data_IF_402999632148
#
_entry.id   IF_402999632148
#
_cell.length_a   1.000
_cell.length_b   1.000
_cell.length_c   1.000
_cell.angle_alpha   90.00
_cell.angle_beta   90.00
_cell.angle_gamma   90.00
#
_symmetry.space_group_name_H-M   'P 1'
#
loop_
_entity.id
_entity.type
_entity.pdbx_description
1 polymer ?
#
# COMPACT_ATOMS: atom_id res chain seq x y z
N UNK A 1 13.77 -11.37 11.33
CA UNK A 1 12.22 -11.89 10.93
C UNK A 1 11.15 -12.03 11.96
N UNK A 2 9.95 -11.87 11.69
CA UNK A 2 9.68 -11.49 13.16
C UNK A 2 8.78 -13.00 12.71
N UNK A 3 8.38 -13.65 14.07
CA UNK A 3 7.57 -14.75 14.26
C UNK A 3 6.15 -14.67 14.24
N UNK A 4 5.66 -15.58 14.69
CA UNK A 4 3.83 -15.84 15.01
C UNK A 4 3.82 -14.99 16.13
N UNK A 5 4.44 -14.94 17.23
CA UNK A 5 4.68 -14.82 18.70
C UNK A 5 4.87 -13.20 18.80
N UNK A 6 5.82 -12.74 18.23
CA UNK A 6 6.48 -11.38 17.88
C UNK A 6 5.14 -10.61 17.09
N UNK A 7 4.53 -11.24 16.21
CA UNK A 7 3.53 -10.35 15.65
C UNK A 7 2.29 -10.40 16.30
N UNK A 8 1.88 -11.51 17.08
CA UNK A 8 0.99 -11.25 17.94
C UNK A 8 0.67 -10.37 19.29
N UNK A 9 2.19 -10.69 19.81
CA UNK A 9 2.37 -9.56 21.16
C UNK A 9 2.86 -8.27 20.78
N UNK A 10 3.09 -7.82 19.93
CA UNK A 10 3.61 -6.84 19.12
C UNK A 10 2.18 -5.51 18.56
N UNK A 11 2.40 -4.28 18.02
CA UNK A 11 1.49 -3.75 17.17
C UNK A 11 1.67 -3.55 15.50
N UNK A 12 1.55 -4.71 15.35
CA UNK A 12 1.88 -5.25 13.81
C UNK A 12 0.44 -5.07 12.99
N UNK A 13 1.14 -3.96 11.63
CA UNK A 13 -0.22 -4.08 10.65
C UNK A 13 0.27 -4.19 9.16
N UNK A 14 -0.51 -4.68 8.88
CA UNK A 14 -0.54 -4.95 7.03
C UNK A 14 -1.29 -3.77 6.16
N UNK A 15 -0.30 -3.28 5.75
CA UNK A 15 -1.20 -2.21 5.40
C UNK A 15 -1.25 -2.19 3.46
N UNK A 16 -2.23 -2.19 3.10
CA UNK A 16 -2.69 -2.54 1.58
C UNK A 16 -3.03 -1.34 0.83
N UNK A 17 -2.37 -0.65 -0.18
CA UNK A 17 -3.04 -0.04 -1.16
C UNK A 17 -2.97 -0.16 -2.57
N UNK A 18 -4.31 -0.34 -2.97
CA UNK A 18 -5.17 -0.62 -4.29
C UNK A 18 -5.12 -0.19 -5.24
N UNK A 19 -4.07 -0.27 -6.57
CA UNK A 19 -4.47 0.70 -7.71
C UNK A 19 -5.73 0.22 -8.53
N UNK A 20 -6.56 1.20 -8.66
CA UNK A 20 -7.89 1.18 -9.15
C UNK A 20 -8.41 0.36 -10.51
N UNK A 21 -6.85 0.38 -11.42
CA UNK A 21 -7.42 -0.15 -12.75
C UNK A 21 -7.15 -1.91 -12.82
N UNK A 22 -6.59 -2.31 -11.82
CA UNK A 22 -6.39 -3.66 -11.77
C UNK A 22 -6.45 -4.57 -10.26
N UNK A 23 -7.57 -5.33 -10.51
CA UNK A 23 -7.46 -5.91 -8.73
C UNK A 23 -6.42 -6.36 -8.01
N UNK A 24 -5.62 -7.19 -9.05
CA UNK A 24 -4.41 -7.58 -8.45
C UNK A 24 -3.02 -6.91 -8.31
N UNK A 25 -3.38 -5.83 -9.03
CA UNK A 25 -2.40 -4.44 -8.77
C UNK A 25 -2.46 -3.78 -6.92
N UNK A 26 -1.76 -4.14 -6.09
CA UNK A 26 -1.16 -4.02 -5.04
C UNK A 26 0.14 -3.67 -4.55
N UNK A 27 0.43 -2.70 -3.39
CA UNK A 27 1.08 -2.58 -2.57
C UNK A 27 0.73 -3.18 -1.19
N UNK A 28 1.39 -4.08 -0.67
CA UNK A 28 1.62 -4.41 0.30
C UNK A 28 2.83 -4.35 1.30
N UNK A 29 2.56 -3.53 2.76
CA UNK A 29 3.84 -3.42 3.71
C UNK A 29 3.71 -3.89 4.90
N UNK A 30 4.18 -4.22 5.55
CA UNK A 30 4.03 -4.45 7.10
C UNK A 30 4.57 -3.86 7.66
N UNK A 31 4.11 -3.16 9.03
CA UNK A 31 5.08 -2.14 9.64
C UNK A 31 4.26 -2.33 11.13
N UNK A 32 5.61 -1.69 12.08
CA UNK A 32 5.11 -1.87 13.45
C UNK A 32 4.55 -0.60 13.94
N UNK A 33 3.42 -0.18 14.76
CA UNK A 33 2.73 1.08 14.72
C UNK A 33 1.93 1.31 16.00
N UNK A 34 1.92 1.74 16.66
CA UNK A 34 1.06 2.08 17.93
C UNK A 34 -0.36 2.18 17.34
N UNK A 35 -0.48 2.79 16.81
CA UNK A 35 -1.65 3.04 15.63
C UNK A 35 -1.92 2.85 14.60
N UNK A 36 -3.09 3.14 14.23
CA UNK A 36 -3.07 2.54 12.30
C UNK A 36 -1.96 3.93 11.65
N UNK A 37 -1.24 2.89 11.11
CA UNK A 37 -0.02 3.78 10.61
C UNK A 37 -0.93 5.18 8.65
N UNK A 38 -1.85 4.81 8.64
CA UNK A 38 -2.44 5.26 7.74
C UNK A 38 -3.39 6.81 8.34
N UNK A 39 -3.61 6.78 9.43
CA UNK A 39 -3.62 7.86 10.08
C UNK A 39 -2.72 9.18 10.11
N UNK A 40 -1.37 8.94 9.76
CA UNK A 40 -0.40 9.77 9.55
C UNK A 40 -0.88 10.12 7.71
N UNK A 41 -0.70 11.26 8.00
CA UNK A 41 -1.00 11.75 6.59
C UNK A 41 0.78 11.37 5.78
N UNK A 42 1.83 12.07 6.05
CA UNK A 42 3.14 11.59 5.40
C UNK A 42 3.26 10.47 4.85
N UNK A 43 2.72 9.25 6.04
CA UNK A 43 2.85 7.84 5.63
C UNK A 43 2.26 7.77 4.44
N UNK A 44 0.94 7.82 4.94
CA UNK A 44 -0.62 7.60 3.66
C UNK A 44 -0.15 7.88 2.20
N UNK A 45 0.31 9.55 2.32
CA UNK A 45 0.64 9.63 0.86
C UNK A 45 1.73 8.74 0.02
N UNK A 46 3.04 9.01 0.61
CA UNK A 46 4.50 7.93 0.41
C UNK A 46 3.72 6.50 -0.26
N UNK A 47 3.18 5.40 1.02
CA UNK A 47 2.23 4.64 -0.14
C UNK A 47 1.82 4.67 -1.09
N UNK A 48 0.28 5.17 -0.97
CA UNK A 48 -0.05 5.83 -2.46
C UNK A 48 0.90 6.24 -3.68
N UNK A 49 1.77 7.01 -3.48
CA UNK A 49 3.03 7.34 -3.79
C UNK A 49 3.56 6.40 -5.19
N UNK A 50 4.01 5.93 -4.12
CA UNK A 50 5.07 3.84 -4.28
C UNK A 50 3.82 3.19 -5.18
N UNK A 51 2.46 2.77 -4.97
CA UNK A 51 1.48 2.53 -5.65
C UNK A 51 1.49 3.00 -7.02
N UNK A 52 1.23 4.39 -6.94
CA UNK A 52 1.33 4.77 -8.54
C UNK A 52 2.55 4.60 -9.70
N UNK A 53 3.43 5.01 -8.64
CA UNK A 53 4.70 4.63 -9.25
C UNK A 53 5.50 3.49 -9.97
N UNK A 54 4.61 2.25 -9.11
CA UNK A 54 4.72 0.44 -9.77
C UNK A 54 3.77 0.46 -10.57
N UNK A 55 2.29 0.63 -10.69
CA UNK A 55 1.49 0.69 -11.09
C UNK A 55 0.85 1.80 -12.57
N UNK A 56 1.62 2.65 -12.52
CA UNK A 56 1.26 3.63 -13.66
C UNK A 56 1.48 3.48 -15.28
N UNK A 57 2.05 2.27 -15.61
CA UNK A 57 2.52 1.62 -16.53
C UNK A 57 1.15 1.01 -17.34
N UNK A 58 0.56 0.89 -16.27
CA UNK A 58 -0.61 0.14 -17.10
C UNK A 58 -1.90 1.21 -17.55
N UNK A 59 -2.03 2.69 -17.39
CA UNK A 59 -3.25 3.55 -17.97
C UNK A 59 -2.37 4.76 -17.76
N UNK A 60 -1.15 4.96 -17.23
CA UNK A 60 -0.62 6.60 -17.74
C UNK A 60 -0.78 7.18 -19.10
N UNK A 61 -0.91 8.53 -19.07
CA UNK A 61 -0.97 8.94 -20.57
C UNK A 61 0.22 9.09 -20.90
N UNK A 62 0.41 8.95 -22.61
CA UNK A 62 1.38 9.05 -23.11
C UNK A 62 2.12 10.86 -22.80
N UNK A 63 3.57 10.77 -22.46
CA UNK A 63 4.24 12.10 -22.25
C UNK A 63 4.26 12.61 -23.80
N UNK A 64 4.48 11.78 -24.89
CA UNK A 64 4.58 12.79 -25.85
C UNK A 64 3.16 13.31 -26.62
N UNK A 65 2.09 12.64 -26.60
CA UNK A 65 0.61 13.11 -27.03
C UNK A 65 0.28 14.22 -25.80
N UNK A 66 0.40 14.05 -24.36
CA UNK A 66 -0.48 15.12 -23.62
C UNK A 66 0.99 15.87 -23.02
N UNK A 67 0.04 17.04 -22.47
CA UNK A 67 1.28 18.08 -21.66
C UNK A 67 1.39 17.81 -20.52
N UNK A 68 2.26 18.73 -19.65
CA UNK A 68 2.50 18.41 -18.30
C UNK A 68 1.55 18.46 -17.51
N UNK A 69 0.52 19.21 -18.03
CA UNK A 69 -0.48 19.62 -16.87
C UNK A 69 -1.81 18.97 -16.74
N UNK A 70 -2.08 18.00 -18.08
CA UNK A 70 -2.86 16.58 -17.99
C UNK A 70 -2.41 15.69 -17.11
N UNK A 71 -0.66 15.19 -17.21
CA UNK A 71 0.00 14.18 -16.70
C UNK A 71 -0.44 14.63 -15.23
N UNK A 72 -0.05 15.84 -14.91
CA UNK A 72 -0.68 16.03 -13.16
C UNK A 72 -1.57 15.92 -12.74
N UNK A 73 -3.00 16.21 -13.60
CA UNK A 73 -4.26 15.84 -13.65
C UNK A 73 -4.66 14.30 -13.45
N UNK A 74 -3.82 13.33 -14.08
CA UNK A 74 -3.82 12.45 -13.96
C UNK A 74 -3.78 11.76 -12.90
N UNK A 75 -2.55 12.21 -12.57
CA UNK A 75 -1.86 11.88 -11.04
C UNK A 75 -2.87 12.13 -10.00
N UNK A 76 -3.28 13.47 -10.17
CA UNK A 76 -3.78 14.04 -8.94
C UNK A 76 -5.38 12.86 -8.45
N UNK A 77 -5.79 12.69 -9.95
CA UNK A 77 -6.90 11.47 -10.13
C UNK A 77 -6.64 10.86 -9.76
N UNK A 78 -5.49 9.71 -9.50
CA UNK A 78 -5.00 8.38 -9.12
C UNK A 78 -4.71 8.80 -7.61
N UNK A 79 -4.38 9.34 -7.14
CA UNK A 79 -3.85 9.35 -5.72
C UNK A 79 -5.03 9.43 -4.92
N UNK A 80 -6.33 10.27 -5.67
CA UNK A 80 -7.78 10.01 -4.92
C UNK A 80 -8.38 8.46 -5.09
N UNK A 81 -8.00 8.15 -6.09
CA UNK A 81 -8.53 7.07 -6.55
C UNK A 81 -7.62 5.84 -5.75
N UNK A 82 -6.79 5.37 -5.34
CA UNK A 82 -6.30 4.27 -4.70
C UNK A 82 -6.69 4.37 -3.22
N UNK A 83 -7.26 3.15 -3.60
CA UNK A 83 -8.08 2.91 -1.85
C UNK A 83 -6.39 2.10 -0.95
N UNK A 84 -6.59 3.14 0.23
CA UNK A 84 -5.57 2.35 1.37
C UNK A 84 -6.30 1.78 2.36
N UNK A 85 -5.89 0.68 2.70
CA UNK A 85 -6.44 0.18 4.09
C UNK A 85 -5.63 -0.40 5.06
N UNK A 86 -5.86 -0.50 6.43
CA UNK A 86 -4.75 -0.69 7.42
C UNK A 86 -5.20 -1.90 8.22
N UNK A 87 -4.68 -3.16 8.36
CA UNK A 87 -5.53 -4.17 9.09
C UNK A 87 -4.04 -4.62 10.33
N UNK A 88 -4.71 -4.77 11.43
CA UNK A 88 -4.16 -5.39 12.54
C UNK A 88 -3.92 -6.27 12.41
N UNK A 89 -2.48 -6.86 12.38
CA UNK A 89 -2.30 -8.13 12.19
C UNK A 89 -2.34 -8.88 13.86
N UNK A 90 -3.47 -10.02 13.18
CA UNK A 90 -4.09 -10.46 14.15
C UNK A 90 -3.75 -12.20 14.17
N UNK A 91 -4.17 -13.29 14.75
CA UNK A 91 -3.87 -14.64 14.37
C UNK A 91 -4.73 -15.07 13.01
N UNK A 92 -5.83 -14.39 12.93
CA UNK A 92 -6.89 -14.60 11.39
C UNK A 92 -5.80 -14.12 10.42
N UNK A 93 -5.20 -12.73 10.12
CA UNK A 93 -4.00 -12.60 9.46
C UNK A 93 -2.93 -13.12 9.18
N UNK A 94 -2.81 -13.64 10.39
CA UNK A 94 -1.65 -14.34 9.98
C UNK A 94 -1.97 -16.18 9.38
N UNK A 95 -3.12 -17.01 9.79
CA UNK A 95 -3.39 -17.86 9.22
C UNK A 95 -3.58 -17.78 7.65
N UNK A 96 -4.44 -16.10 7.49
CA UNK A 96 -4.88 -16.16 5.95
C UNK A 96 -2.92 -15.88 4.93
N UNK A 97 -2.77 -15.05 5.23
CA UNK A 97 -1.61 -14.60 4.82
C UNK A 97 -0.05 -15.76 5.39
N UNK A 98 0.46 -15.92 6.05
CA UNK A 98 1.24 -16.50 6.86
C UNK A 98 2.29 -15.66 7.32
N UNK A 99 3.41 -16.35 8.05
CA UNK A 99 4.23 -15.70 9.15
C UNK A 99 5.47 -15.32 7.78
N UNK A 100 5.64 -16.44 6.18
CA UNK A 100 6.15 -15.99 5.75
C UNK A 100 6.01 -14.71 4.88
N UNK A 101 4.96 -15.17 4.29
CA UNK A 101 4.32 -13.89 3.33
C UNK A 101 4.63 -12.70 3.97
N UNK A 102 4.45 -12.46 5.07
CA UNK A 102 3.89 -11.22 6.26
C UNK A 102 5.50 -10.73 6.28
N UNK A 103 6.56 -11.05 6.79
CA UNK A 103 7.96 -10.72 6.65
C UNK A 103 8.60 -10.86 5.56
N UNK A 104 7.88 -11.24 4.39
CA UNK A 104 8.48 -10.75 2.46
C UNK A 104 7.86 -9.34 2.28
N UNK A 105 7.09 -8.88 3.53
CA UNK A 105 6.86 -7.32 3.19
C UNK A 105 7.57 -6.03 4.41
N UNK A 106 7.94 -6.98 4.89
CA UNK A 106 8.36 -5.50 6.10
C UNK A 106 9.14 -4.55 5.57
N UNK A 107 8.57 -3.46 6.36
CA UNK A 107 8.92 -2.47 6.30
C UNK A 107 10.57 -1.98 6.49
#
# INVERSE_FOLDING_TARGET
MVSKEEFLNGNWWLVIAKYPVASDASINEVIESEEDPTLEDSYANEVIDECINSFSYLDSPDIDEYDESQFEDWYDQKFEDIELEAIKIDEKVIDEYGVKWLNDYLA
#
